data_IF_853278591142
#
_entry.id   IF_853278591142
#
_cell.length_a   1.000
_cell.length_b   1.000
_cell.length_c   1.000
_cell.angle_alpha   90.00
_cell.angle_beta   90.00
_cell.angle_gamma   90.00
#
_symmetry.space_group_name_H-M   'P 1'
#
loop_
_entity.id
_entity.type
_entity.pdbx_description
1 polymer ?
#
# COMPACT_ATOMS: atom_id res chain seq x y z
N UNK A 1 8.86 5.02 -7.23
CA UNK A 1 8.92 3.82 -7.85
C UNK A 1 7.48 3.42 -8.22
N UNK A 2 6.45 3.35 -7.56
CA UNK A 2 5.51 2.88 -7.98
C UNK A 2 4.59 3.99 -8.49
N UNK A 3 4.49 5.14 -8.80
CA UNK A 3 3.60 6.25 -8.90
C UNK A 3 3.92 6.46 -10.57
N UNK A 4 5.04 5.87 -11.35
CA UNK A 4 5.38 6.25 -12.27
C UNK A 4 4.02 5.24 -13.35
N UNK A 5 4.18 3.47 -12.78
CA UNK A 5 3.31 2.63 -13.24
C UNK A 5 2.06 3.15 -13.07
N UNK A 6 1.16 3.64 -12.07
CA UNK A 6 -0.15 3.86 -12.17
C UNK A 6 -0.70 5.05 -13.11
N UNK A 7 0.57 6.07 -13.60
CA UNK A 7 0.53 6.81 -14.47
C UNK A 7 0.57 6.28 -15.83
N UNK A 8 1.78 5.47 -16.21
CA UNK A 8 1.60 4.34 -17.14
C UNK A 8 0.66 3.72 -17.61
N UNK A 9 -0.63 2.85 -16.64
CA UNK A 9 -1.65 2.86 -16.39
C UNK A 9 -2.59 3.55 -16.46
N UNK A 10 -2.83 4.66 -16.63
CA UNK A 10 -3.79 5.92 -16.60
C UNK A 10 -4.74 5.97 -15.41
N UNK A 11 -4.10 5.06 -14.34
CA UNK A 11 -4.79 5.61 -13.07
C UNK A 11 -4.28 6.61 -12.04
N UNK A 12 -4.89 7.56 -11.29
CA UNK A 12 -5.01 8.28 -10.49
C UNK A 12 -4.09 8.10 -9.69
N UNK A 13 -3.19 8.98 -8.91
CA UNK A 13 -2.23 8.34 -7.84
C UNK A 13 -2.91 8.22 -6.26
N UNK A 14 -4.59 8.50 -6.37
CA UNK A 14 -5.19 8.38 -5.35
C UNK A 14 -5.26 6.74 -5.00
N UNK A 15 -5.42 6.23 -6.21
CA UNK A 15 -5.78 4.85 -6.03
C UNK A 15 -4.70 4.21 -5.43
N UNK A 16 -3.02 4.44 -6.02
CA UNK A 16 -1.94 4.04 -5.25
C UNK A 16 -2.06 4.51 -3.43
N UNK A 17 -2.12 5.82 -3.15
CA UNK A 17 -2.50 6.03 -1.30
C UNK A 17 -3.42 5.20 -1.34
N UNK A 18 -4.60 4.69 -1.74
CA UNK A 18 -5.55 3.63 -0.95
C UNK A 18 -5.00 2.86 -0.85
N UNK A 19 -4.52 1.94 -1.76
CA UNK A 19 -3.77 0.72 -1.93
C UNK A 19 -2.47 0.42 -1.00
N UNK A 20 -1.83 1.91 -0.80
CA UNK A 20 -0.54 1.43 0.19
C UNK A 20 -1.70 1.62 1.68
N UNK A 21 -2.47 2.43 1.78
CA UNK A 21 -2.94 2.36 3.43
C UNK A 21 -3.79 0.64 3.79
N UNK A 22 -4.54 0.31 2.64
CA UNK A 22 -5.15 -1.12 2.44
C UNK A 22 -3.93 -2.37 2.84
N UNK A 23 -2.58 -1.94 2.77
CA UNK A 23 -1.93 -3.14 2.62
C UNK A 23 -0.58 -2.91 3.42
N UNK A 24 -0.55 -1.18 3.42
CA UNK A 24 1.14 -1.46 4.49
C UNK A 24 -0.20 -1.11 6.10
N UNK A 25 -0.68 0.16 5.67
CA UNK A 25 -1.07 0.85 7.62
C UNK A 25 -1.78 -0.57 8.11
N UNK A 26 -2.55 -1.45 7.30
CA UNK A 26 -3.55 -1.96 7.78
C UNK A 26 -2.64 -3.36 8.42
N UNK A 27 -1.76 -3.53 7.79
CA UNK A 27 -1.39 -5.44 7.74
C UNK A 27 0.11 -5.10 8.70
N UNK A 28 0.64 -4.17 8.86
CA UNK A 28 1.60 -3.33 9.71
C UNK A 28 1.67 -4.58 11.24
N UNK A 29 0.12 -4.19 11.94
CA UNK A 29 0.39 -4.85 13.14
C UNK A 29 0.57 -6.55 13.18
N UNK A 30 0.22 -7.43 12.34
CA UNK A 30 0.50 -8.16 11.89
C UNK A 30 2.38 -9.15 11.92
N UNK A 31 3.07 -7.91 11.58
CA UNK A 31 4.45 -8.20 11.72
C UNK A 31 5.08 -7.81 13.25
N UNK A 32 5.45 -8.77 14.02
CA UNK A 32 5.71 -8.69 14.99
C UNK A 32 7.74 -8.03 15.11
N UNK A 33 8.11 -7.86 14.14
CA UNK A 33 9.36 -7.10 14.15
C UNK A 33 8.87 -5.77 13.76
N UNK A 34 7.66 -5.53 13.75
CA UNK A 34 7.14 -3.87 13.32
C UNK A 34 6.95 -3.07 14.71
N UNK A 35 7.62 -2.10 14.66
CA UNK A 35 7.15 -1.49 15.98
C UNK A 35 5.32 -1.31 16.17
N UNK A 36 4.48 -1.61 15.56
CA UNK A 36 2.98 -1.37 15.77
C UNK A 36 2.60 -2.72 16.25
N UNK A 37 3.42 -4.18 15.84
CA UNK A 37 2.99 -5.11 16.20
C UNK A 37 3.70 -5.29 17.29
N UNK A 38 4.95 -5.48 17.89
CA UNK A 38 5.49 -5.36 18.86
C UNK A 38 4.67 -4.50 20.34
N UNK A 39 4.00 -2.89 19.99
CA UNK A 39 3.11 -2.40 20.77
C UNK A 39 2.09 -3.48 21.42
N UNK A 40 1.22 -3.95 19.92
CA UNK A 40 0.14 -4.77 20.39
C UNK A 40 0.59 -6.07 21.18
N UNK A 41 1.58 -6.98 20.61
CA UNK A 41 2.19 -7.62 21.70
C UNK A 41 2.53 -7.89 23.19
N UNK A 42 3.26 -6.59 23.66
CA UNK A 42 3.18 -6.18 24.77
C UNK A 42 2.08 -5.53 25.62
N UNK A 43 1.13 -5.00 25.32
CA UNK A 43 -0.62 -4.62 25.22
C UNK A 43 -0.97 -5.87 25.73
N UNK A 44 -1.30 -6.75 25.00
CA UNK A 44 -2.00 -7.99 24.86
C UNK A 44 -1.01 -9.25 25.70
N UNK A 45 0.04 -8.78 25.82
CA UNK A 45 0.87 -9.91 26.72
C UNK A 45 0.77 -11.36 26.30
N UNK A 46 0.42 -11.30 24.65
CA UNK A 46 0.31 -12.44 23.91
C UNK A 46 1.58 -12.13 22.35
N UNK A 47 1.55 -13.33 22.11
CA UNK A 47 2.88 -13.34 20.93
C UNK A 47 1.85 -12.90 19.59
N UNK A 48 2.23 -11.74 18.14
CA UNK A 48 2.07 -11.48 17.29
C UNK A 48 0.88 -12.60 16.67
N UNK A 49 1.70 -13.74 16.57
CA UNK A 49 1.23 -14.99 16.21
C UNK A 49 -0.10 -15.12 16.80
N UNK A 50 0.08 -14.73 18.02
CA UNK A 50 -1.03 -15.62 18.92
C UNK A 50 -2.81 -14.89 18.83
N UNK A 51 -2.37 -13.51 18.31
CA UNK A 51 -3.71 -12.54 18.55
C UNK A 51 -3.78 -12.88 17.09
N UNK A 52 -2.56 -12.70 16.21
CA UNK A 52 -2.72 -12.62 14.42
C UNK A 52 -4.49 -13.02 13.78
N UNK A 53 -4.69 -14.55 13.92
CA UNK A 53 -6.08 -14.54 13.68
C UNK A 53 -6.77 -14.55 14.12
N UNK A 54 -7.17 -13.47 15.37
CA UNK A 54 -8.21 -12.57 15.55
C UNK A 54 -8.22 -11.32 15.25
N UNK A 55 -7.59 -10.62 14.96
CA UNK A 55 -7.02 -9.30 13.77
C UNK A 55 -8.19 -9.58 12.11
N UNK A 56 -9.17 -9.91 12.48
CA UNK A 56 -10.27 -10.31 10.84
C UNK A 56 -10.13 -8.95 10.28
N UNK A 57 -10.30 -7.60 10.44
CA UNK A 57 -9.97 -6.70 9.52
C UNK A 57 -8.62 -6.73 8.99
N UNK A 58 -7.98 -6.84 9.52
CA UNK A 58 -6.11 -6.96 9.15
C UNK A 58 -5.68 -7.60 8.32
N UNK A 59 -6.67 -8.84 8.45
CA UNK A 59 -6.55 -9.99 7.55
C UNK A 59 -7.88 -10.04 6.57
N UNK A 60 -8.69 -9.66 6.19
CA UNK A 60 -9.60 -9.22 5.29
C UNK A 60 -9.13 -8.17 4.47
N UNK A 61 -9.06 -7.13 5.09
CA UNK A 61 -8.47 -6.00 4.14
C UNK A 61 -7.79 -6.09 3.07
N UNK A 62 -6.83 -6.13 3.17
CA UNK A 62 -5.95 -6.57 1.79
C UNK A 62 -6.62 -7.64 0.71
N UNK A 63 -7.41 -8.56 1.33
CA UNK A 63 -8.25 -9.53 0.58
C UNK A 63 -9.58 -8.48 -0.52
N UNK A 64 -10.25 -7.77 0.19
CA UNK A 64 -10.92 -6.63 0.05
C UNK A 64 -10.36 -5.37 -1.15
N UNK A 65 -9.04 -5.71 -0.60
CA UNK A 65 -8.38 -4.64 -1.45
C UNK A 65 -7.79 -5.04 -2.80
N UNK A 66 -7.57 -6.03 -2.94
CA UNK A 66 -7.15 -7.30 -4.08
C UNK A 66 -8.44 -7.28 -4.99
N UNK A 67 -9.44 -7.69 -4.44
CA UNK A 67 -10.90 -7.74 -5.20
C UNK A 67 -11.21 -6.46 -5.59
N UNK A 68 -11.51 -5.45 -4.69
CA UNK A 68 -12.17 -4.47 -4.88
C UNK A 68 -11.05 -2.99 -6.77
N UNK A 69 -9.70 -4.22 -6.71
CA UNK A 69 -8.77 -3.77 -7.71
C UNK A 69 -8.98 -4.65 -8.75
N UNK A 70 -9.01 -5.90 -8.66
CA UNK A 70 -8.93 -6.45 -9.60
C UNK A 70 -10.53 -6.22 -10.77
N UNK A 71 -11.66 -5.80 -10.01
CA UNK A 71 -13.17 -5.81 -9.99
C UNK A 71 -12.85 -3.98 -10.47
N UNK A 72 -12.29 -3.29 -10.32
CA UNK A 72 -11.99 -1.93 -10.93
C UNK A 72 -13.47 -1.22 -10.18
N UNK A 73 -13.50 -1.78 -9.18
CA UNK A 73 -14.21 -0.96 -8.22
C UNK A 73 -13.88 0.39 -7.54
N UNK A 74 -14.14 1.81 -7.85
CA UNK A 74 -13.46 2.64 -7.10
C UNK A 74 -12.38 3.18 -7.59
N UNK A 75 -12.41 2.39 -8.81
CA UNK A 75 -10.53 3.15 -9.47
C UNK A 75 -10.83 4.55 -9.83
N UNK A 76 -10.12 5.70 -9.94
CA UNK A 76 -10.54 6.79 -10.29
C UNK A 76 -9.23 6.81 -11.48
N UNK A 77 -10.14 7.06 -12.82
CA UNK A 77 -8.99 7.02 -14.13
C UNK A 77 -8.55 8.72 -14.00
N UNK A 78 -7.55 8.83 -14.45
CA UNK A 78 -6.77 9.97 -14.49
C UNK A 78 -7.19 10.77 -15.53
N UNK A 79 -7.85 11.67 -14.73
CA UNK A 79 -8.97 13.39 -15.22
C UNK A 79 -7.50 14.09 -16.60
N UNK A 80 -7.98 14.29 -17.73
CA UNK A 80 -7.10 14.04 -18.79
C UNK A 80 -6.08 16.14 -18.29
N UNK A 81 -5.45 15.52 -17.71
CA UNK A 81 -4.61 16.99 -17.71
C UNK A 81 -3.11 17.16 -18.03
N UNK A 82 -2.53 18.16 -18.94
CA UNK A 82 -1.61 18.08 -19.61
C UNK A 82 -0.35 17.23 -20.19
N UNK A 83 -0.30 16.23 -20.97
CA UNK A 83 0.70 15.41 -21.03
C UNK A 83 2.45 16.21 -21.03
N UNK A 84 2.34 16.82 -19.93
CA UNK A 84 3.51 17.30 -19.36
C UNK A 84 4.21 16.93 -18.38
N UNK A 85 3.80 15.73 -17.44
CA UNK A 85 4.12 15.03 -16.29
C UNK A 85 4.94 14.00 -16.77
N UNK A 86 4.80 13.43 -17.79
CA UNK A 86 5.33 12.31 -18.16
C UNK A 86 7.42 12.45 -18.78
N UNK A 87 8.03 13.01 -18.17
CA UNK A 87 9.14 13.41 -17.50
C UNK A 87 9.48 12.36 -16.31
N UNK A 88 9.51 11.03 -16.97
CA UNK A 88 10.48 10.05 -16.06
C UNK A 88 11.33 11.04 -15.43
N UNK A 89 11.83 11.19 -14.41
CA UNK A 89 12.96 11.77 -13.44
C UNK A 89 14.04 10.51 -13.90
N UNK A 90 14.61 11.21 -15.01
CA UNK A 90 16.09 10.22 -15.38
C UNK A 90 16.88 10.01 -13.75
N UNK A 91 16.60 8.64 -13.80
CA UNK A 91 17.55 8.03 -12.90
C UNK A 91 18.52 8.65 -12.62
N UNK A 92 19.10 9.76 -11.64
CA UNK A 92 19.88 10.02 -11.46
C UNK A 92 21.39 9.07 -11.29
N UNK A 93 21.86 8.64 -12.45
CA UNK A 93 23.54 7.89 -12.67
C UNK A 93 24.32 8.44 -11.07
N UNK A 94 24.60 7.06 -10.48
CA UNK A 94 25.40 7.51 -9.74
C UNK A 94 26.27 8.45 -9.97
N UNK A 95 26.79 9.28 -9.15
CA UNK A 95 27.93 9.97 -9.26
C UNK A 95 29.27 9.79 -8.81
N UNK A 96 29.93 8.83 -9.76
CA UNK A 96 31.15 8.50 -9.73
C UNK A 96 31.63 9.78 -8.50
N UNK A 97 32.53 8.31 -7.68
CA UNK A 97 33.82 8.88 -7.14
C UNK A 97 34.85 9.53 -7.62
#
# INVERSE_FOLDING_TARGET
MFRSEYQRRRLDPKNLSRTLEDSGTITSVLIPWNTCGAFMAQTLGVSTLTYAPFAFFNLINPLVAAVYGFARIGIAPLDPAPAGSLEATPERRPTAV
#
